data_IF_704171823899
#
_entry.id   IF_704171823899
#
_cell.length_a   1.000
_cell.length_b   1.000
_cell.length_c   1.000
_cell.angle_alpha   90.00
_cell.angle_beta   90.00
_cell.angle_gamma   90.00
#
_symmetry.space_group_name_H-M   'P 1'
#
loop_
_entity.id
_entity.type
_entity.pdbx_description
1 polymer ?
#
# COMPACT_ATOMS: atom_id res chain seq x y z
N UNK A 1 10.17 -4.74 -18.07
CA UNK A 1 10.52 -6.38 -17.36
C UNK A 1 10.21 -5.88 -16.17
N UNK A 2 9.53 -6.55 -15.01
CA UNK A 2 8.67 -6.72 -13.94
C UNK A 2 10.07 -7.24 -13.10
N UNK A 3 11.00 -6.92 -12.13
CA UNK A 3 11.81 -7.95 -11.05
C UNK A 3 11.26 -7.57 -10.21
N UNK A 4 11.06 -8.47 -9.12
CA UNK A 4 11.07 -8.59 -7.71
C UNK A 4 12.50 -8.88 -6.81
N UNK A 5 12.58 -7.72 -6.26
CA UNK A 5 13.51 -7.34 -4.65
C UNK A 5 13.11 -7.59 -3.98
N UNK A 6 14.41 -7.87 -3.20
CA UNK A 6 14.33 -8.08 -1.73
C UNK A 6 14.16 -6.74 -1.11
N UNK A 7 13.34 -6.99 -0.14
CA UNK A 7 12.54 -5.57 1.10
C UNK A 7 14.32 -4.99 1.35
N UNK A 8 15.05 -5.95 2.15
CA UNK A 8 16.36 -5.77 3.00
C UNK A 8 17.36 -5.20 1.83
N UNK A 9 17.32 -5.98 0.37
CA UNK A 9 18.42 -5.64 -0.75
C UNK A 9 17.89 -4.00 -1.46
N UNK A 10 16.46 -3.54 -1.46
CA UNK A 10 16.00 -2.43 -2.15
C UNK A 10 16.03 -1.21 -0.98
N UNK A 11 15.96 -1.87 0.20
CA UNK A 11 16.53 -0.53 1.41
C UNK A 11 17.55 -0.38 1.42
N UNK A 12 18.76 -1.09 1.19
CA UNK A 12 20.53 -1.42 1.34
C UNK A 12 20.24 -0.62 -0.04
N UNK A 13 19.97 -0.69 -1.07
CA UNK A 13 20.16 0.01 -2.34
C UNK A 13 19.75 1.33 -2.61
N UNK A 14 18.51 1.66 -1.65
CA UNK A 14 18.10 2.99 -1.28
C UNK A 14 17.40 3.38 -0.18
N UNK A 15 18.36 3.83 0.48
CA UNK A 15 18.18 4.59 1.98
C UNK A 15 17.07 5.50 1.83
N UNK A 16 17.15 6.19 1.44
CA UNK A 16 16.15 7.51 1.06
C UNK A 16 14.94 6.67 0.71
N UNK A 17 14.40 5.88 0.92
CA UNK A 17 13.24 5.40 0.51
C UNK A 17 12.12 5.49 1.93
N UNK A 18 10.96 6.19 1.63
CA UNK A 18 9.87 6.28 2.67
C UNK A 18 9.98 5.13 3.44
N UNK A 19 10.04 5.01 4.88
CA UNK A 19 9.36 3.95 5.10
C UNK A 19 8.89 4.01 6.51
N UNK A 20 8.32 3.43 7.08
CA UNK A 20 6.87 3.36 8.62
C UNK A 20 7.81 2.34 9.26
N UNK A 21 8.17 2.60 10.40
CA UNK A 21 8.39 1.25 11.51
C UNK A 21 7.76 1.64 12.77
N UNK A 22 7.06 0.75 13.64
CA UNK A 22 6.07 1.20 14.96
C UNK A 22 7.19 1.30 16.15
N UNK A 23 7.42 2.07 17.11
CA UNK A 23 7.90 2.50 18.06
C UNK A 23 6.86 1.93 19.36
N UNK A 24 7.20 0.91 19.83
CA UNK A 24 6.81 0.10 20.83
C UNK A 24 6.81 0.71 22.66
N UNK A 25 7.57 1.66 22.53
CA UNK A 25 8.01 2.55 23.61
C UNK A 25 6.96 3.91 23.63
N UNK A 26 6.98 4.39 22.57
CA UNK A 26 6.07 5.73 22.48
C UNK A 26 4.93 5.58 22.10
N UNK A 27 4.50 4.22 21.87
CA UNK A 27 3.25 3.37 21.09
C UNK A 27 2.44 4.20 19.86
N UNK A 28 3.63 4.60 18.95
CA UNK A 28 3.54 5.38 17.72
C UNK A 28 4.00 5.20 16.52
N UNK A 29 3.79 5.33 15.43
CA UNK A 29 4.67 5.08 13.82
C UNK A 29 5.22 5.59 13.86
N UNK A 30 6.65 6.03 13.79
CA UNK A 30 7.99 6.59 13.23
C UNK A 30 7.93 6.55 11.69
N UNK A 31 7.75 7.47 11.18
CA UNK A 31 7.71 7.84 9.92
C UNK A 31 9.71 8.31 8.93
N UNK A 32 9.65 8.06 8.50
CA UNK A 32 11.02 8.42 8.02
C UNK A 32 10.62 8.58 5.82
N UNK A 33 10.63 10.23 5.87
CA UNK A 33 10.66 10.27 4.11
C UNK A 33 11.72 11.37 3.48
N UNK A 34 12.52 11.45 2.25
CA UNK A 34 13.15 12.00 1.78
C UNK A 34 12.41 13.66 1.71
N UNK A 35 12.85 14.73 1.50
CA UNK A 35 12.87 15.78 0.90
C UNK A 35 12.36 15.79 -0.52
N UNK A 36 10.53 15.87 -0.78
CA UNK A 36 10.48 16.72 -1.86
C UNK A 36 10.71 17.66 -2.22
N UNK A 37 10.82 17.22 -3.48
CA UNK A 37 11.80 18.40 -4.62
C UNK A 37 10.99 18.74 -5.64
N UNK A 38 9.66 18.03 -5.99
CA UNK A 38 8.51 18.06 -6.89
C UNK A 38 7.04 17.37 -6.37
N UNK A 39 6.11 17.74 -6.71
CA UNK A 39 5.04 17.14 -7.01
C UNK A 39 3.90 16.97 -8.26
N UNK A 40 3.39 16.07 -8.68
CA UNK A 40 2.77 15.49 -9.80
C UNK A 40 1.48 14.94 -9.39
N UNK A 41 -0.04 15.93 -9.61
CA UNK A 41 -0.79 15.33 -9.44
C UNK A 41 -1.38 14.48 -10.37
N UNK A 42 -1.49 13.23 -10.62
CA UNK A 42 -2.28 12.97 -11.97
C UNK A 42 -4.00 12.54 -11.68
N UNK A 43 -4.82 13.15 -12.78
CA UNK A 43 -6.09 13.05 -12.69
C UNK A 43 -6.37 11.56 -13.46
N UNK A 44 -7.13 10.55 -12.60
CA UNK A 44 -7.84 9.77 -13.62
C UNK A 44 -9.24 9.85 -13.25
N UNK A 45 -9.36 9.85 -14.57
CA UNK A 45 -11.00 9.97 -14.99
C UNK A 45 -11.47 8.22 -15.68
N UNK A 46 -12.08 7.87 -14.97
CA UNK A 46 -12.87 5.97 -15.55
C UNK A 46 -13.90 5.95 -14.79
N UNK A 47 -15.11 5.33 -15.60
CA UNK A 47 -16.26 4.86 -14.84
C UNK A 47 -16.15 3.76 -13.79
N UNK A 48 -14.86 2.64 -14.35
CA UNK A 48 -14.78 1.44 -14.31
C UNK A 48 -13.75 1.11 -13.68
N UNK A 49 -13.51 0.58 -12.66
CA UNK A 49 -12.30 -0.35 -11.73
C UNK A 49 -11.42 -0.23 -13.13
N UNK A 50 -11.60 -1.20 -13.88
CA UNK A 50 -10.90 -2.11 -14.62
C UNK A 50 -10.20 -0.42 -15.80
N UNK A 51 -11.10 0.76 -16.23
CA UNK A 51 -10.59 1.88 -16.47
C UNK A 51 -9.48 2.51 -16.32
N UNK A 52 -9.98 2.76 -14.92
CA UNK A 52 -9.27 3.01 -13.63
C UNK A 52 -7.43 2.30 -13.67
N UNK A 53 -7.35 1.68 -13.39
CA UNK A 53 -6.07 0.62 -13.68
C UNK A 53 -5.42 0.74 -15.16
N UNK A 54 -5.70 0.98 -16.25
CA UNK A 54 -5.47 1.49 -17.54
C UNK A 54 -5.03 2.70 -17.27
N UNK A 55 -5.82 3.57 -17.36
CA UNK A 55 -5.52 5.06 -17.58
C UNK A 55 -4.31 5.39 -16.07
N UNK A 56 -4.39 4.71 -15.29
CA UNK A 56 -3.18 4.94 -14.36
C UNK A 56 -2.02 4.70 -14.90
N UNK A 57 -2.08 3.58 -15.25
CA UNK A 57 -0.83 2.67 -16.34
C UNK A 57 -0.42 4.12 -16.74
N UNK A 58 -1.46 4.27 -18.10
CA UNK A 58 -1.18 5.50 -19.03
C UNK A 58 -0.19 6.69 -18.11
N UNK A 59 -1.05 7.48 -17.33
CA UNK A 59 -0.49 8.59 -16.34
C UNK A 59 0.83 8.29 -15.51
N UNK A 60 1.35 7.03 -15.54
CA UNK A 60 2.64 6.90 -14.38
C UNK A 60 3.59 6.64 -16.18
N UNK A 61 3.29 5.82 -16.88
CA UNK A 61 3.91 5.68 -17.98
C UNK A 61 4.77 7.22 -18.45
N UNK A 62 3.45 8.17 -18.97
CA UNK A 62 3.61 9.49 -19.38
C UNK A 62 4.49 10.53 -18.34
N UNK A 63 4.28 10.15 -17.17
CA UNK A 63 5.08 11.19 -16.13
C UNK A 63 6.55 10.49 -16.41
N UNK A 64 6.78 9.38 -16.12
CA UNK A 64 7.98 8.63 -15.90
C UNK A 64 9.07 9.33 -17.49
N UNK A 65 8.25 8.96 -18.88
CA UNK A 65 8.86 9.70 -20.12
C UNK A 65 9.08 11.15 -19.99
N UNK A 66 8.14 12.07 -19.45
CA UNK A 66 8.68 13.15 -19.45
C UNK A 66 9.12 13.69 -18.33
N UNK A 67 9.70 12.90 -17.34
CA UNK A 67 11.11 12.85 -16.33
C UNK A 67 12.24 12.73 -16.78
N UNK A 68 12.10 11.87 -18.27
CA UNK A 68 13.61 11.12 -18.35
C UNK A 68 14.31 9.84 -17.52
N UNK A 69 13.20 9.20 -16.45
CA UNK A 69 13.15 8.01 -15.86
C UNK A 69 13.24 6.52 -16.80
N UNK A 70 13.99 5.52 -17.05
CA UNK A 70 13.80 4.26 -17.67
C UNK A 70 13.40 3.50 -16.37
N UNK A 71 13.77 3.46 -15.25
CA UNK A 71 12.70 2.50 -14.29
C UNK A 71 12.34 3.11 -12.93
N UNK A 72 11.15 2.37 -12.26
CA UNK A 72 10.34 2.73 -11.13
C UNK A 72 10.96 1.50 -10.37
N UNK A 73 10.81 1.84 -9.47
CA UNK A 73 11.02 1.39 -7.93
C UNK A 73 10.27 1.75 -7.36
N UNK A 74 9.38 0.53 -6.35
CA UNK A 74 7.70 0.44 -5.77
C UNK A 74 8.28 -0.65 -4.91
N UNK A 75 8.03 0.15 -3.32
CA UNK A 75 8.36 -0.42 -2.37
C UNK A 75 7.40 0.27 -1.10
N UNK A 76 7.15 -0.57 -0.56
CA UNK A 76 6.13 0.14 0.92
C UNK A 76 6.32 -0.06 1.71
N UNK A 77 6.13 1.27 2.48
CA UNK A 77 6.56 2.06 3.70
C UNK A 77 6.75 1.03 4.55
N UNK A 78 5.75 0.22 4.97
CA UNK A 78 5.70 -0.65 5.64
C UNK A 78 5.92 -1.97 5.79
N UNK A 79 7.22 -2.56 6.30
CA UNK A 79 7.18 -4.27 6.44
C UNK A 79 6.38 -5.20 6.79
N UNK A 80 5.00 -4.04 6.94
CA UNK A 80 4.06 -5.32 7.32
C UNK A 80 2.78 -5.75 5.83
N UNK A 81 2.77 -6.14 5.73
CA UNK A 81 1.67 -7.07 4.08
C UNK A 81 0.38 -5.82 4.23
N UNK A 82 0.22 -5.47 3.35
CA UNK A 82 -1.12 -4.95 3.65
C UNK A 82 -2.04 -5.53 3.44
N UNK A 83 -2.15 -7.11 2.64
CA UNK A 83 -3.24 -7.74 3.03
C UNK A 83 -2.26 -8.72 3.60
N UNK A 84 -2.93 -9.22 5.50
CA UNK A 84 -2.52 -10.23 6.29
C UNK A 84 -3.32 -11.11 5.34
N UNK A 85 -2.73 -12.41 5.27
CA UNK A 85 -3.49 -13.53 4.94
C UNK A 85 -4.63 -14.28 5.58
N UNK A 86 -5.45 -14.09 5.73
CA UNK A 86 -6.67 -14.48 6.54
C UNK A 86 -6.27 -15.61 7.22
N UNK A 87 -5.51 -16.77 6.95
CA UNK A 87 -4.96 -18.15 7.47
C UNK A 87 -4.20 -17.60 8.95
N UNK A 88 -3.46 -16.19 9.16
CA UNK A 88 -2.46 -16.37 9.95
C UNK A 88 -2.89 -16.26 11.02
N UNK A 89 -4.16 -15.32 11.47
CA UNK A 89 -4.61 -15.09 12.73
C UNK A 89 -5.77 -15.91 13.24
N UNK A 90 -5.73 -16.45 14.41
CA UNK A 90 -6.88 -16.79 15.03
C UNK A 90 -8.09 -16.03 15.14
N UNK A 91 -7.25 -14.43 15.67
CA UNK A 91 -8.80 -13.89 15.91
C UNK A 91 -9.13 -13.26 14.84
N UNK A 92 -8.32 -12.92 13.83
CA UNK A 92 -9.36 -12.82 12.70
C UNK A 92 -10.55 -14.28 12.40
N UNK A 93 -9.86 -15.15 12.25
CA UNK A 93 -11.26 -16.43 12.21
C UNK A 93 -12.04 -16.05 13.55
N UNK A 94 -11.83 -16.25 14.60
CA UNK A 94 -12.71 -15.72 15.80
C UNK A 94 -13.30 -14.65 15.36
N UNK A 95 -13.04 -13.51 15.20
CA UNK A 95 -13.81 -12.27 14.85
C UNK A 95 -14.54 -12.72 13.54
N UNK A 96 -14.76 -13.19 12.59
CA UNK A 96 -14.98 -13.40 11.75
C UNK A 96 -16.29 -14.97 12.21
N UNK A 97 -16.04 -15.74 12.80
CA UNK A 97 -16.88 -16.72 13.00
C UNK A 97 -17.86 -16.04 13.97
N UNK A 98 -17.40 -15.38 15.36
CA UNK A 98 -18.36 -14.01 15.98
C UNK A 98 -19.16 -13.50 14.88
N UNK A 99 -18.83 -12.60 14.00
CA UNK A 99 -19.97 -11.88 13.02
C UNK A 99 -20.75 -13.16 12.45
N UNK A 100 -20.41 -14.01 11.92
CA UNK A 100 -21.24 -15.12 11.42
C UNK A 100 -22.44 -15.85 12.32
N UNK A 101 -21.60 -16.19 13.43
CA UNK A 101 -22.70 -16.74 14.82
C UNK A 101 -23.82 -15.69 15.03
N UNK A 102 -23.22 -14.27 15.13
CA UNK A 102 -24.24 -13.48 15.54
C UNK A 102 -25.18 -12.94 14.20
N UNK A 103 -25.26 -13.47 13.57
CA UNK A 103 -25.66 -13.46 12.27
C UNK A 103 -25.39 -11.87 11.75
N UNK A 104 -24.38 -11.58 11.57
CA UNK A 104 -23.77 -9.52 11.68
C UNK A 104 -23.20 -9.35 10.28
N UNK A 105 -24.28 -9.40 9.33
CA UNK A 105 -24.01 -9.48 7.64
C UNK A 105 -24.23 -8.25 6.96
N UNK A 106 -23.78 -7.77 5.55
CA UNK A 106 -24.19 -6.57 5.35
C UNK A 106 -25.28 -5.90 5.80
N UNK A 107 -26.25 -5.97 6.30
CA UNK A 107 -27.22 -5.33 6.70
C UNK A 107 -27.24 -5.32 8.06
N UNK A 108 -25.83 -5.47 8.48
CA UNK A 108 -26.56 -4.97 10.29
C UNK A 108 -25.96 -3.29 10.53
N UNK A 109 -26.70 -2.74 11.42
CA UNK A 109 -27.15 -1.43 11.22
C UNK A 109 -26.76 -0.93 13.06
N UNK A 110 -25.99 -2.06 13.42
CA UNK A 110 -25.33 -1.75 14.95
C UNK A 110 -24.35 -0.55 14.58
N UNK A 111 -25.07 0.53 15.63
CA UNK A 111 -24.09 1.44 15.48
C UNK A 111 -23.32 0.96 16.90
N UNK A 112 -21.94 1.51 16.68
CA UNK A 112 -21.18 1.71 17.77
C UNK A 112 -20.90 2.41 18.99
#
# INVERSE_FOLDING_TARGET
MLTKINRQEAIHKFPAFPLRHYNSKEEEDIYNYPKVFANYILTISSKSYKGHIKILGEQILFLTHSLGYDNLILLGDSDIPWLKRSDTQNNYQNALQYLVGNKIGKRFNGAL
#
